data_IF_672665697095
#
_entry.id   IF_672665697095
#
_cell.length_a   1.000
_cell.length_b   1.000
_cell.length_c   1.000
_cell.angle_alpha   90.00
_cell.angle_beta   90.00
_cell.angle_gamma   90.00
#
_symmetry.space_group_name_H-M   'P 1'
#
loop_
_entity.id
_entity.type
_entity.pdbx_description
1 polymer ?
#
# COMPACT_ATOMS: atom_id res chain seq x y z
N UNK A 1 -3.85 5.03 -22.38
CA UNK A 1 -2.62 6.40 -23.03
C UNK A 1 -2.50 7.03 -22.06
N UNK A 2 -0.79 7.63 -21.80
CA UNK A 2 -0.63 7.81 -20.51
C UNK A 2 -0.54 9.29 -20.53
N UNK A 3 -1.67 9.70 -19.57
CA UNK A 3 -1.38 11.45 -19.12
C UNK A 3 0.00 11.91 -18.91
N UNK A 4 -0.05 13.55 -19.22
CA UNK A 4 1.17 14.09 -18.51
C UNK A 4 1.01 14.07 -17.29
N UNK A 5 2.41 13.72 -16.53
CA UNK A 5 2.87 13.59 -14.91
C UNK A 5 3.02 14.84 -14.60
N UNK A 6 2.22 15.77 -13.44
CA UNK A 6 3.00 16.43 -12.95
C UNK A 6 3.97 16.69 -11.75
N UNK A 7 4.78 17.06 -11.41
CA UNK A 7 6.00 17.55 -10.57
C UNK A 7 5.83 18.18 -9.88
N UNK A 8 5.93 18.12 -8.50
CA UNK A 8 5.97 19.06 -7.44
C UNK A 8 7.49 19.82 -8.03
N UNK A 9 7.67 20.99 -7.21
CA UNK A 9 8.77 22.00 -7.06
C UNK A 9 9.76 21.78 -6.00
N UNK A 10 9.45 20.96 -5.26
CA UNK A 10 10.14 19.99 -4.10
C UNK A 10 9.62 18.60 -3.30
N UNK A 11 10.04 17.81 -3.11
CA UNK A 11 9.58 16.78 -2.54
C UNK A 11 8.24 16.93 -1.29
N UNK A 12 7.38 16.45 -1.60
CA UNK A 12 6.51 16.63 -0.52
C UNK A 12 6.42 16.05 0.56
N UNK A 13 6.29 16.22 2.10
CA UNK A 13 6.44 16.06 2.97
C UNK A 13 5.42 15.55 4.20
N UNK A 14 4.65 14.65 4.82
CA UNK A 14 3.60 14.99 5.33
C UNK A 14 4.22 14.24 6.59
N UNK A 15 3.18 14.50 7.46
CA UNK A 15 3.55 14.03 8.97
C UNK A 15 1.85 13.59 9.47
N UNK A 16 1.88 12.20 10.11
CA UNK A 16 0.60 11.39 10.57
C UNK A 16 0.84 10.99 11.70
N UNK A 17 -0.27 10.69 12.16
CA UNK A 17 -0.48 9.84 13.72
C UNK A 17 0.36 8.30 13.54
N UNK A 18 -1.03 7.81 12.69
CA UNK A 18 -0.74 5.80 12.57
C UNK A 18 -0.03 6.14 10.89
N UNK A 19 0.20 4.62 10.62
CA UNK A 19 0.80 4.42 9.45
C UNK A 19 0.15 4.15 8.59
N UNK A 20 -1.46 3.56 8.57
CA UNK A 20 -2.42 3.91 7.40
C UNK A 20 -2.68 5.34 7.02
N UNK A 21 -2.50 6.45 7.68
CA UNK A 21 -3.35 7.66 7.55
C UNK A 21 -2.28 8.03 6.32
N UNK A 22 -1.56 7.50 6.07
CA UNK A 22 -0.23 7.65 4.75
C UNK A 22 -1.19 7.89 3.26
N UNK A 23 -2.09 7.00 3.52
CA UNK A 23 -2.47 5.99 2.42
C UNK A 23 -3.34 7.44 1.52
N UNK A 24 -4.19 8.36 2.40
CA UNK A 24 -5.22 9.64 1.69
C UNK A 24 -3.81 10.36 0.67
N UNK A 25 -3.02 10.43 1.19
CA UNK A 25 -1.79 11.21 0.77
C UNK A 25 -1.30 10.72 -0.84
N UNK A 26 -0.99 9.92 -0.68
CA UNK A 26 -0.64 8.85 -1.86
C UNK A 26 -2.12 9.25 -2.43
N UNK A 27 -3.22 8.76 -2.39
CA UNK A 27 -4.34 8.68 -3.05
C UNK A 27 -4.57 10.02 -3.87
N UNK A 28 -4.24 10.91 -3.30
CA UNK A 28 -4.22 12.39 -3.71
C UNK A 28 -3.04 12.67 -4.64
N UNK A 29 -1.57 12.18 -4.30
CA UNK A 29 -0.64 11.85 -5.73
C UNK A 29 -0.99 11.47 -7.08
N UNK A 30 -2.21 10.33 -6.32
CA UNK A 30 -2.35 9.42 -8.12
C UNK A 30 -3.34 9.81 -8.66
N UNK A 31 -4.57 10.48 -7.90
CA UNK A 31 -5.72 11.61 -8.65
C UNK A 31 -5.21 12.89 -8.90
N UNK A 32 -4.08 13.22 -8.79
CA UNK A 32 -3.69 14.27 -9.10
C UNK A 32 -2.72 14.42 -10.19
N UNK A 33 -1.97 12.93 -10.59
CA UNK A 33 -0.98 12.49 -11.46
C UNK A 33 -0.10 13.01 -11.14
N UNK A 34 0.86 13.16 -10.10
CA UNK A 34 2.44 13.59 -9.65
C UNK A 34 2.80 11.79 -9.14
N UNK A 35 1.76 11.01 -9.20
CA UNK A 35 2.13 9.85 -9.32
C UNK A 35 1.30 8.75 -10.04
N UNK A 36 2.50 7.56 -10.84
CA UNK A 36 1.71 6.86 -12.04
C UNK A 36 0.63 6.29 -11.20
N UNK A 37 -0.86 6.14 -11.80
CA UNK A 37 -1.98 4.97 -11.04
C UNK A 37 -1.63 4.23 -10.83
N UNK A 38 -0.85 3.31 -11.24
CA UNK A 38 -0.44 1.96 -10.73
C UNK A 38 1.05 1.75 -10.93
N UNK A 39 1.29 0.19 -10.54
CA UNK A 39 3.14 -0.19 -10.20
C UNK A 39 4.07 0.80 -9.77
N UNK A 40 3.65 1.70 -8.86
CA UNK A 40 4.59 2.61 -8.20
C UNK A 40 5.54 1.17 -7.11
N UNK A 41 6.63 1.74 -6.93
CA UNK A 41 7.80 1.19 -5.85
C UNK A 41 7.73 1.97 -4.55
N UNK A 42 7.11 1.20 -3.47
CA UNK A 42 7.13 1.46 -2.17
C UNK A 42 8.17 1.32 -0.98
N UNK A 43 8.83 2.45 -0.24
CA UNK A 43 9.92 2.25 0.34
C UNK A 43 9.23 2.42 1.90
N UNK A 44 9.49 1.34 2.66
CA UNK A 44 9.03 1.22 4.23
C UNK A 44 10.24 0.86 4.99
N UNK A 45 10.16 2.24 5.57
CA UNK A 45 11.45 2.37 6.90
C UNK A 45 10.74 1.74 8.28
N UNK A 46 10.53 0.33 8.98
CA UNK A 46 10.33 0.44 10.00
C UNK A 46 10.95 -0.82 10.71
N UNK A 47 10.57 -0.95 11.51
CA UNK A 47 10.55 -2.32 12.30
C UNK A 47 9.55 -3.56 11.87
N UNK A 48 8.36 -3.27 11.64
CA UNK A 48 7.39 -3.99 11.12
C UNK A 48 6.95 -3.89 9.43
N UNK A 49 6.97 -4.70 9.03
CA UNK A 49 6.58 -4.92 7.31
C UNK A 49 5.26 -4.26 6.99
N UNK A 50 4.02 -4.31 8.01
CA UNK A 50 3.05 -3.52 8.19
C UNK A 50 2.15 -3.89 6.49
N UNK A 51 2.10 -5.11 6.08
CA UNK A 51 2.51 -6.18 4.92
C UNK A 51 0.96 -7.59 5.72
N UNK A 52 0.15 -7.06 6.62
CA UNK A 52 -0.94 -8.05 7.08
C UNK A 52 -2.10 -7.56 5.95
N UNK A 53 -3.02 -8.80 5.98
CA UNK A 53 -4.52 -7.94 5.28
C UNK A 53 -5.08 -8.50 6.38
N UNK A 54 -6.20 -7.68 6.11
CA UNK A 54 -8.03 -7.69 6.85
C UNK A 54 -8.77 -9.04 6.83
N UNK A 55 -8.50 -9.96 7.73
CA UNK A 55 -8.94 -11.26 7.15
C UNK A 55 -10.05 -11.22 6.28
N UNK A 56 -11.22 -10.34 7.10
CA UNK A 56 -12.49 -10.12 6.77
C UNK A 56 -12.96 -9.40 5.82
N UNK A 57 -11.97 -8.46 4.87
CA UNK A 57 -12.20 -7.55 4.00
C UNK A 57 -12.60 -8.02 2.89
N UNK A 58 -13.59 -7.45 2.20
CA UNK A 58 -14.14 -7.78 1.17
C UNK A 58 -12.79 -7.77 0.39
N UNK A 59 -12.55 -8.18 -1.08
CA UNK A 59 -11.46 -7.90 -2.15
C UNK A 59 -12.25 -6.67 -2.67
N UNK A 60 -13.13 -6.44 -2.98
CA UNK A 60 -13.44 -5.54 -3.63
C UNK A 60 -13.39 -4.21 -2.78
N UNK A 61 -13.51 -4.01 -1.77
CA UNK A 61 -13.43 -3.13 -0.58
C UNK A 61 -12.28 -1.80 -0.93
N UNK A 62 -11.14 -2.39 -1.68
CA UNK A 62 -9.85 -1.65 -2.07
C UNK A 62 -10.09 -0.55 -3.14
N UNK A 63 -11.22 -0.51 -3.83
CA UNK A 63 -11.91 0.23 -5.03
C UNK A 63 -12.73 1.37 -4.28
N UNK A 64 -13.23 1.09 -2.92
CA UNK A 64 -13.98 2.17 -2.88
C UNK A 64 -13.15 2.82 -1.72
N UNK A 65 -12.62 3.93 -1.69
CA UNK A 65 -11.49 4.45 -0.94
C UNK A 65 -11.89 5.14 0.43
N UNK A 66 -13.60 5.05 0.71
CA UNK A 66 -14.09 5.51 1.95
C UNK A 66 -13.77 4.15 2.99
N UNK A 67 -14.95 3.40 2.40
CA UNK A 67 -14.76 1.85 3.06
C UNK A 67 -12.94 1.14 3.56
N UNK A 68 -12.49 1.18 2.42
CA UNK A 68 -10.65 1.20 2.51
C UNK A 68 -10.66 1.96 3.81
N UNK A 69 -10.24 2.75 3.81
CA UNK A 69 -9.53 3.49 5.16
C UNK A 69 -10.24 3.20 6.40
N UNK A 70 -11.59 2.79 6.00
CA UNK A 70 -12.32 2.19 7.47
C UNK A 70 -11.95 0.38 8.19
N UNK A 71 -11.80 0.04 7.28
CA UNK A 71 -11.17 -1.03 7.30
C UNK A 71 -9.86 -1.54 7.07
N UNK A 72 -8.82 -0.72 6.92
CA UNK A 72 -7.45 -1.26 7.27
C UNK A 72 -6.93 -0.09 8.44
N UNK A 73 -5.89 -1.13 9.16
CA UNK A 73 -5.04 -0.52 10.72
C UNK A 73 -3.46 -0.41 10.07
N UNK A 74 -2.74 0.06 10.98
CA UNK A 74 -1.70 0.23 11.40
C UNK A 74 -0.55 -1.17 10.41
N UNK A 75 -1.06 -1.75 10.75
CA UNK A 75 -0.07 -3.23 10.38
C UNK A 75 -0.77 -3.49 8.89
N UNK A 76 -1.79 -3.53 8.40
CA UNK A 76 -2.51 -4.23 7.26
C UNK A 76 -3.10 -2.85 5.96
N UNK A 77 -2.12 -2.15 5.69
CA UNK A 77 -3.18 -0.84 4.98
C UNK A 77 -1.81 -0.91 3.65
N UNK A 78 -0.92 -1.68 3.50
CA UNK A 78 0.27 -1.99 2.24
C UNK A 78 -0.28 -2.77 1.29
N UNK A 79 -0.68 -4.25 1.70
CA UNK A 79 -1.19 -5.10 0.57
C UNK A 79 -2.35 -4.71 0.37
N UNK A 80 -3.22 -4.16 0.88
CA UNK A 80 -4.64 -3.47 0.32
C UNK A 80 -4.11 -2.18 -1.23
N UNK A 81 -4.06 -1.86 -0.92
CA UNK A 81 -3.14 -0.85 -1.76
C UNK A 81 -1.96 -1.90 -3.07
N UNK A 82 -1.22 -2.28 -2.80
CA UNK A 82 -0.59 -3.43 -3.79
C UNK A 82 -2.15 -4.35 -4.66
N UNK A 83 -2.63 -4.40 -4.22
CA UNK A 83 -3.94 -5.27 -4.21
C UNK A 83 -5.11 -4.69 -5.52
N UNK A 84 -4.77 -3.13 -4.99
CA UNK A 84 -5.64 -2.02 -5.92
C UNK A 84 -4.18 -1.41 -6.97
N UNK A 85 -3.30 -2.19 -7.18
CA UNK A 85 -2.45 -1.59 -8.47
C UNK A 85 -1.68 -0.46 -7.72
N UNK A 86 -1.79 0.07 -6.95
CA UNK A 86 -1.21 1.03 -6.73
C UNK A 86 0.06 1.09 -7.00
N UNK A 87 0.69 -0.25 -5.98
CA UNK A 87 1.89 -0.80 -5.61
C UNK A 87 2.56 -1.93 -6.75
N UNK A 88 3.54 -2.22 -7.11
CA UNK A 88 4.04 -3.14 -7.68
C UNK A 88 5.11 -3.80 -6.96
N UNK A 89 6.41 -2.69 -6.37
CA UNK A 89 7.55 -3.34 -5.67
C UNK A 89 7.71 -2.48 -4.74
N UNK A 90 7.75 -3.80 -3.72
CA UNK A 90 7.36 -3.25 -2.08
C UNK A 90 8.78 -3.75 -1.21
N UNK A 91 9.46 -2.60 -1.08
CA UNK A 91 11.14 -2.88 -0.58
C UNK A 91 10.91 -1.94 1.07
N UNK A 92 10.89 -3.59 1.90
CA UNK A 92 10.96 -3.30 3.33
C UNK A 92 12.53 -3.05 3.97
N UNK A 93 12.55 -2.17 4.27
CA UNK A 93 14.37 -1.73 5.21
C UNK A 93 13.92 -1.76 6.44
N UNK A 94 14.56 -2.92 7.34
CA UNK A 94 13.99 -3.09 8.43
C UNK A 94 15.62 -3.20 9.54
N UNK A 95 15.42 -3.06 10.85
CA UNK A 95 16.78 -2.60 11.59
C UNK A 95 16.89 -4.44 11.86
N UNK A 96 18.34 -4.94 12.56
CA UNK A 96 18.81 -6.22 11.91
C UNK A 96 17.77 -7.33 13.35
N UNK A 97 17.22 -6.10 14.55
CA UNK A 97 16.51 -7.27 14.95
C UNK A 97 15.32 -7.46 14.49
N UNK A 98 14.91 -6.97 13.82
CA UNK A 98 13.42 -7.32 13.30
C UNK A 98 13.39 -8.58 11.95
N UNK A 99 13.09 -9.69 12.94
CA UNK A 99 12.80 -11.24 13.04
C UNK A 99 11.27 -11.43 11.84
N UNK A 100 10.63 -10.64 11.53
CA UNK A 100 9.48 -10.91 11.36
C UNK A 100 9.49 -11.88 9.52
N UNK A 101 10.09 -11.09 8.63
CA UNK A 101 10.52 -12.06 7.92
C UNK A 101 11.84 -12.42 7.33
N UNK A 102 12.96 -13.10 6.34
CA UNK A 102 14.18 -12.89 6.31
C UNK A 102 14.51 -12.08 5.35
N UNK A 103 15.51 -11.52 5.03
CA UNK A 103 16.27 -10.55 3.83
C UNK A 103 16.10 -11.38 2.93
N UNK A 104 15.41 -11.04 1.70
CA UNK A 104 15.55 -11.67 0.40
C UNK A 104 15.09 -10.70 -0.48
N UNK A 105 14.80 -11.81 -1.38
CA UNK A 105 13.90 -11.11 -2.48
C UNK A 105 12.48 -12.53 -2.93
N UNK A 106 11.54 -11.98 -2.74
CA UNK A 106 10.38 -12.85 -2.57
C UNK A 106 9.50 -12.24 -3.79
N UNK A 107 8.92 -13.23 -4.96
CA UNK A 107 7.50 -12.37 -5.51
C UNK A 107 6.47 -12.95 -4.99
N UNK A 108 5.28 -12.89 -4.65
CA UNK A 108 4.18 -13.56 -4.29
C UNK A 108 2.71 -12.93 -4.79
N UNK A 109 1.61 -13.44 -4.59
CA UNK A 109 0.49 -13.20 -5.45
C UNK A 109 -0.29 -12.19 -4.29
N UNK A 110 -1.03 -11.46 -4.34
CA UNK A 110 -2.24 -11.11 -3.64
C UNK A 110 -3.15 -11.47 -4.41
N UNK A 111 -4.71 -11.38 -4.16
CA UNK A 111 -5.43 -11.22 -4.67
C UNK A 111 -6.94 -11.90 -3.64
N UNK A 112 -8.12 -11.84 -4.74
CA UNK A 112 -9.30 -12.39 -4.33
C UNK A 112 -9.57 -13.84 -3.58
N UNK A 113 -9.65 -14.36 -2.72
CA UNK A 113 -10.26 -15.59 -2.40
C UNK A 113 -11.23 -16.05 -3.08
N UNK A 114 -11.23 -17.16 -3.49
CA UNK A 114 -12.71 -17.89 -4.24
C UNK A 114 -13.85 -18.30 -3.67
N UNK A 115 -13.45 -18.63 -2.37
CA UNK A 115 -14.76 -18.84 -1.71
C UNK A 115 -15.39 -18.15 -1.29
N UNK A 116 -14.75 -17.12 -0.30
CA UNK A 116 -15.46 -16.34 0.97
C UNK A 116 -15.63 -14.94 0.24
N UNK A 117 -14.90 -14.55 -0.59
CA UNK A 117 -14.39 -13.63 -2.15
C UNK A 117 -13.74 -12.48 -0.93
N UNK A 118 -12.74 -12.93 0.83
CA UNK A 118 -12.03 -11.55 0.77
C UNK A 118 -10.99 -11.52 0.08
N UNK A 119 -9.93 -10.41 0.53
CA UNK A 119 -8.21 -10.14 0.14
C UNK A 119 -7.71 -11.33 0.90
N UNK A 120 -6.83 -12.01 -0.09
CA UNK A 120 -5.78 -12.49 0.90
C UNK A 120 -4.29 -12.83 0.06
#
# INVERSE_FOLDING_TARGET
MSFPRKYFKRIPIYVVENHDEVLPFIYRCLGSKHLPFEGNAFVHLDSHPDMLIPKTMSANTVWDKNQLFSEISIENWILPAAYAGHFKHLIWVKPPWANQMVDGVTTFFIGRHRDNGSIR
#
